data_IF_052974820925
#
_entry.id   IF_052974820925
#
_cell.length_a   1.000
_cell.length_b   1.000
_cell.length_c   1.000
_cell.angle_alpha   90.00
_cell.angle_beta   90.00
_cell.angle_gamma   90.00
#
_symmetry.space_group_name_H-M   'P 1'
#
loop_
_entity.id
_entity.type
_entity.pdbx_description
1 polymer ?
#
# COMPACT_ATOMS: atom_id res chain seq x y z
N UNK A 1 -4.05 27.28 32.93
CA UNK A 1 -2.63 26.84 32.77
C UNK A 1 -2.51 24.87 33.01
N UNK A 2 -2.90 24.42 31.74
CA UNK A 2 -2.60 22.96 31.59
C UNK A 2 -1.70 22.47 32.88
N UNK A 3 -2.11 21.32 33.33
CA UNK A 3 -0.52 20.82 34.19
C UNK A 3 0.19 19.68 33.33
N UNK A 4 1.83 19.97 33.75
CA UNK A 4 2.80 20.13 33.05
C UNK A 4 2.87 18.50 32.80
N UNK A 5 3.00 17.75 31.56
CA UNK A 5 3.15 16.13 31.38
C UNK A 5 3.91 15.40 32.35
N UNK A 6 3.30 14.18 33.02
CA UNK A 6 3.83 13.74 34.34
C UNK A 6 5.38 13.12 33.39
N UNK A 7 6.62 13.63 34.31
CA UNK A 7 8.05 13.18 33.39
C UNK A 7 7.87 11.57 33.77
N UNK A 8 8.62 10.77 32.13
CA UNK A 8 8.82 9.31 32.31
C UNK A 8 9.71 8.97 33.36
N UNK A 9 9.46 7.93 34.41
CA UNK A 9 10.17 7.32 35.67
C UNK A 9 11.86 6.99 34.59
N UNK A 10 12.68 7.02 35.19
CA UNK A 10 13.94 6.41 34.34
C UNK A 10 14.18 4.58 34.19
N UNK A 11 12.88 3.98 34.94
CA UNK A 11 12.97 2.67 34.68
C UNK A 11 12.29 2.67 33.19
N UNK A 12 11.23 3.52 33.41
CA UNK A 12 10.03 2.76 32.14
C UNK A 12 10.80 3.47 31.01
N UNK A 13 11.90 4.71 31.23
CA UNK A 13 12.45 4.89 29.74
C UNK A 13 13.52 3.62 28.97
N UNK A 14 14.00 3.39 30.66
CA UNK A 14 14.77 2.33 30.17
C UNK A 14 14.05 1.11 29.30
N UNK A 15 13.27 0.45 29.76
CA UNK A 15 12.07 -0.28 29.59
C UNK A 15 11.63 -0.02 27.65
N UNK A 16 11.27 1.36 27.89
CA UNK A 16 11.01 1.36 26.21
C UNK A 16 11.98 1.30 25.44
N UNK A 17 13.05 1.92 25.65
CA UNK A 17 14.15 1.53 24.46
C UNK A 17 14.79 0.65 24.41
N UNK A 18 15.07 -0.59 25.38
CA UNK A 18 14.94 -1.94 25.21
C UNK A 18 13.94 -2.41 24.20
N UNK A 19 12.63 -2.06 24.14
CA UNK A 19 11.28 -2.20 22.90
C UNK A 19 11.62 -1.80 21.92
N UNK A 20 12.27 -0.09 21.94
CA UNK A 20 12.44 0.38 20.45
C UNK A 20 14.07 -0.85 19.95
N UNK A 21 14.74 -1.00 20.34
CA UNK A 21 15.82 -1.82 19.94
C UNK A 21 15.70 -3.39 19.34
N UNK A 22 14.58 -3.36 20.06
CA UNK A 22 14.38 -4.92 19.80
C UNK A 22 13.45 -4.95 18.60
N UNK A 23 12.36 -4.22 18.51
CA UNK A 23 11.47 -3.82 17.33
C UNK A 23 12.71 -3.23 15.98
N UNK A 24 13.40 -2.50 16.59
CA UNK A 24 14.56 -2.31 14.98
C UNK A 24 14.49 -3.45 14.92
N UNK A 25 15.69 -3.95 15.88
CA UNK A 25 16.56 -5.16 15.60
C UNK A 25 15.63 -6.26 14.62
N UNK A 26 14.65 -6.53 14.80
CA UNK A 26 13.61 -7.50 14.43
C UNK A 26 13.37 -7.03 12.74
N UNK A 27 13.02 -5.60 12.84
CA UNK A 27 12.51 -5.27 11.10
C UNK A 27 13.87 -5.19 10.53
N UNK A 28 15.26 -5.22 10.43
CA UNK A 28 16.37 -5.28 9.84
C UNK A 28 16.90 -6.54 9.62
N UNK A 29 16.50 -7.21 10.35
CA UNK A 29 16.72 -8.77 10.28
C UNK A 29 15.87 -9.17 9.47
N UNK A 30 14.08 -9.20 9.43
CA UNK A 30 13.15 -9.19 8.57
C UNK A 30 13.61 -9.39 6.62
N UNK A 31 13.76 -7.54 6.81
CA UNK A 31 14.63 -7.01 5.92
C UNK A 31 15.79 -7.96 5.02
N UNK A 32 16.49 -8.02 5.57
CA UNK A 32 17.82 -8.88 5.41
C UNK A 32 18.11 -10.12 5.03
N UNK A 33 16.68 -10.75 5.35
CA UNK A 33 16.27 -12.04 5.22
C UNK A 33 15.66 -12.37 3.83
N UNK A 34 14.99 -11.24 3.83
CA UNK A 34 13.96 -11.43 2.47
C UNK A 34 14.61 -10.45 1.24
N UNK A 35 15.70 -9.97 1.27
CA UNK A 35 16.76 -9.65 0.32
C UNK A 35 18.25 -10.45 0.17
N UNK A 36 18.73 -11.28 0.95
CA UNK A 36 19.28 -11.92 1.02
C UNK A 36 20.85 -11.18 1.19
N UNK A 37 20.58 -10.37 2.59
CA UNK A 37 21.40 -9.06 2.55
C UNK A 37 22.16 -9.70 4.42
N UNK A 38 22.80 -8.83 4.70
CA UNK A 38 22.88 -9.08 6.08
C UNK A 38 22.48 -7.85 6.86
N UNK A 39 21.92 -7.51 8.43
CA UNK A 39 21.46 -6.54 8.95
C UNK A 39 22.14 -5.63 9.10
N UNK A 40 23.70 -5.73 9.44
CA UNK A 40 24.73 -4.63 9.42
C UNK A 40 24.50 -3.36 8.04
N UNK A 41 24.38 -4.38 7.03
CA UNK A 41 24.54 -3.76 5.48
C UNK A 41 22.86 -2.91 5.27
N UNK A 42 21.41 -3.01 5.84
CA UNK A 42 20.49 -2.96 6.10
C UNK A 42 20.03 -1.70 6.81
N UNK A 43 21.09 -2.19 7.87
CA UNK A 43 21.43 -0.99 8.90
C UNK A 43 22.09 0.86 8.26
N UNK A 44 23.19 0.33 7.87
CA UNK A 44 23.20 1.51 6.64
C UNK A 44 22.30 2.53 6.25
N UNK A 45 21.62 1.91 5.33
CA UNK A 45 20.60 2.39 4.58
C UNK A 45 18.84 2.31 5.10
N UNK A 46 18.73 1.85 6.18
CA UNK A 46 18.12 1.93 7.58
C UNK A 46 17.98 3.60 8.50
N UNK A 47 17.58 3.49 9.55
CA UNK A 47 17.75 4.88 10.39
C UNK A 47 16.44 5.41 9.78
N UNK A 48 15.10 5.71 9.37
CA UNK A 48 14.20 6.22 9.20
C UNK A 48 14.85 6.98 7.81
N UNK A 49 15.40 6.43 7.20
CA UNK A 49 15.30 7.47 5.90
C UNK A 49 14.28 7.00 4.89
N UNK A 50 13.94 8.04 4.32
CA UNK A 50 12.45 8.07 3.63
C UNK A 50 13.02 7.92 1.96
N UNK A 51 13.04 6.92 1.11
CA UNK A 51 13.83 6.12 -0.36
C UNK A 51 12.89 6.60 -1.22
N UNK A 52 12.94 7.31 -2.26
CA UNK A 52 12.52 7.31 -3.72
C UNK A 52 12.45 5.81 -4.00
N UNK A 53 11.26 6.06 -4.85
CA UNK A 53 11.10 4.47 -5.82
C UNK A 53 12.71 3.77 -6.35
N UNK A 54 13.05 4.84 -7.52
CA UNK A 54 14.31 4.64 -7.86
C UNK A 54 15.19 4.65 -6.70
N UNK A 55 15.72 5.40 -5.96
CA UNK A 55 16.37 5.17 -5.10
C UNK A 55 16.40 3.60 -4.23
N UNK A 56 15.78 3.45 -3.50
CA UNK A 56 14.80 1.79 -3.40
C UNK A 56 15.53 0.66 -4.01
N UNK A 57 15.19 1.21 -5.71
CA UNK A 57 15.60 -0.28 -6.36
C UNK A 57 17.11 0.07 -6.67
N UNK A 58 17.80 0.80 -6.29
CA UNK A 58 19.15 1.52 -6.35
C UNK A 58 19.80 0.57 -4.76
N UNK A 59 19.08 0.89 -4.09
CA UNK A 59 19.72 0.32 -2.59
C UNK A 59 18.82 -1.33 -2.44
N UNK A 60 18.11 -2.01 -3.65
CA UNK A 60 17.88 -3.22 -3.35
C UNK A 60 16.88 -3.89 -2.74
N UNK A 61 16.37 -2.69 -2.32
CA UNK A 61 15.03 -3.05 -1.33
C UNK A 61 13.63 -3.12 -1.66
N UNK A 62 13.64 -2.83 -3.19
CA UNK A 62 12.62 -2.90 -4.23
C UNK A 62 13.26 -3.51 -5.54
N UNK A 63 12.38 -4.85 -6.01
CA UNK A 63 12.83 -5.27 -6.92
C UNK A 63 12.35 -4.64 -8.55
N UNK A 64 11.37 -3.98 -8.99
CA UNK A 64 11.25 -2.94 -10.10
C UNK A 64 10.72 -1.77 -9.83
N UNK A 65 10.48 -1.14 -10.83
CA UNK A 65 9.65 0.34 -10.86
C UNK A 65 8.63 -0.10 -11.73
N UNK A 66 7.72 0.08 -11.38
CA UNK A 66 6.23 0.01 -12.76
C UNK A 66 4.84 0.51 -11.95
N UNK A 67 3.82 0.36 -12.11
CA UNK A 67 3.12 0.05 -11.69
C UNK A 67 2.23 -0.90 -11.03
N UNK A 68 0.40 -0.98 -10.66
CA UNK A 68 -0.25 -1.92 -10.50
C UNK A 68 -0.73 -2.97 -11.67
N UNK A 69 -0.52 -2.82 -12.71
CA UNK A 69 -0.82 -3.39 -14.00
C UNK A 69 0.82 -4.58 -14.15
N UNK A 70 1.94 -3.78 -13.91
CA UNK A 70 2.78 -4.32 -14.14
C UNK A 70 2.84 -5.08 -12.53
N UNK A 71 2.49 -4.99 -11.61
CA UNK A 71 2.62 -6.17 -10.35
C UNK A 71 1.87 -7.32 -10.54
N UNK A 72 0.47 -7.12 -11.06
CA UNK A 72 -0.52 -7.97 -11.54
C UNK A 72 0.23 -9.04 -12.67
N UNK A 73 0.55 -9.18 -13.70
CA UNK A 73 1.32 -9.15 -14.75
C UNK A 73 2.23 -10.32 -14.10
N UNK A 74 3.35 -9.53 -12.99
CA UNK A 74 4.49 -10.50 -12.92
C UNK A 74 3.55 -11.61 -11.48
N UNK A 75 2.74 -11.30 -11.20
CA UNK A 75 2.66 -12.29 -10.24
C UNK A 75 1.33 -13.36 -11.20
N UNK A 76 0.81 -13.47 -12.40
CA UNK A 76 0.60 -14.10 -13.14
C UNK A 76 1.57 -15.20 -14.10
N UNK A 77 2.52 -14.34 -13.51
CA UNK A 77 3.62 -14.89 -14.83
C UNK A 77 4.63 -15.89 -13.68
N UNK A 78 4.45 -15.37 -12.39
CA UNK A 78 4.72 -16.53 -10.97
C UNK A 78 3.91 -17.76 -10.97
N UNK A 79 2.86 -17.53 -11.12
CA UNK A 79 1.39 -18.23 -10.96
C UNK A 79 1.67 -19.36 -12.00
N UNK A 80 2.12 -18.98 -13.25
CA UNK A 80 1.72 -19.68 -14.74
C UNK A 80 0.63 -19.60 -15.08
N UNK A 81 0.11 -18.63 -14.74
CA UNK A 81 -1.08 -18.10 -15.27
C UNK A 81 -1.39 -17.89 -16.79
N UNK A 82 -2.49 -18.37 -17.49
CA UNK A 82 -2.33 -17.55 -18.76
C UNK A 82 -3.92 -16.84 -18.79
N UNK A 83 -4.28 -16.86 -18.10
CA UNK A 83 -5.67 -15.82 -18.01
C UNK A 83 -6.49 -15.58 -16.42
N UNK A 84 -7.08 -14.49 -15.88
CA UNK A 84 -6.88 -13.76 -14.53
C UNK A 84 -7.47 -13.02 -14.61
N UNK A 85 -8.67 -12.67 -13.95
CA UNK A 85 -9.48 -11.78 -13.60
C UNK A 85 -9.55 -11.13 -12.24
N UNK A 86 -9.51 -9.37 -12.24
CA UNK A 86 -9.52 -8.83 -10.96
C UNK A 86 -10.62 -8.39 -10.40
N UNK A 87 -10.96 -8.85 -8.81
CA UNK A 87 -11.94 -8.43 -8.26
C UNK A 87 -11.52 -7.47 -7.29
N UNK A 88 -12.20 -6.25 -7.98
CA UNK A 88 -12.33 -5.35 -6.60
C UNK A 88 -13.17 -5.95 -5.44
N UNK A 89 -12.94 -5.46 -4.60
CA UNK A 89 -13.72 -5.51 -3.72
C UNK A 89 -13.76 -4.23 -2.88
N UNK A 90 -14.71 -3.13 -3.09
CA UNK A 90 -15.50 -2.05 -2.47
C UNK A 90 -16.43 -2.42 -1.05
N UNK A 91 -16.01 -2.31 0.04
CA UNK A 91 -16.61 -2.58 1.47
C UNK A 91 -17.74 -0.94 0.68
N UNK A 92 -18.99 -0.95 0.10
CA UNK A 92 -19.88 0.35 0.47
C UNK A 92 -19.53 0.55 2.00
N UNK A 93 -19.23 1.55 2.81
CA UNK A 93 -19.23 1.94 4.03
C UNK A 93 -20.73 2.10 4.54
N UNK A 94 -21.81 1.30 4.43
CA UNK A 94 -23.26 1.20 4.26
C UNK A 94 -23.08 2.25 5.63
N UNK A 95 -23.87 3.12 4.72
CA UNK A 95 -24.52 4.18 5.73
C UNK A 95 -25.18 4.71 7.04
N UNK A 96 -24.70 3.95 8.15
CA UNK A 96 -25.11 4.60 9.54
C UNK A 96 -24.68 5.98 9.52
N UNK A 97 -24.61 6.37 8.86
CA UNK A 97 -24.16 7.88 9.50
C UNK A 97 -25.08 8.89 8.25
N UNK A 98 -26.25 8.56 7.93
CA UNK A 98 -27.36 9.26 7.18
C UNK A 98 -28.68 8.77 7.92
N UNK A 99 -29.28 9.75 8.79
CA UNK A 99 -30.64 9.27 9.40
C UNK A 99 -31.36 9.86 8.49
N UNK A 100 -32.31 8.84 7.77
CA UNK A 100 -33.20 9.11 7.55
C UNK A 100 -34.11 7.40 6.78
N UNK A 101 -34.72 7.42 7.60
CA UNK A 101 -34.91 5.64 7.03
C UNK A 101 -36.35 6.19 5.57
N UNK A 102 -35.77 5.37 5.02
CA UNK A 102 -37.17 4.83 4.03
C UNK A 102 -37.10 3.47 3.68
N UNK A 103 -38.29 2.61 3.92
CA UNK A 103 -37.78 1.31 3.58
C UNK A 103 -38.59 1.34 2.18
N UNK A 104 -38.62 0.44 1.40
CA UNK A 104 -39.01 -0.41 0.26
C UNK A 104 -38.45 0.47 -1.13
N UNK A 105 -38.21 -0.19 -1.98
CA UNK A 105 -38.38 -0.43 -3.74
C UNK A 105 -37.74 -1.75 -3.57
N UNK A 106 -37.98 -2.89 -3.76
CA UNK A 106 -38.39 -3.96 -4.09
C UNK A 106 -38.38 -3.90 -5.52
N UNK A 107 -37.71 -4.62 -6.74
CA UNK A 107 -37.98 -5.09 -7.40
C UNK A 107 -38.60 -4.24 -9.41
N UNK A 108 -37.22 -4.30 -10.32
CA UNK A 108 -37.16 -4.51 -11.48
C UNK A 108 -36.43 -4.97 -12.26
N UNK A 109 -37.03 -6.70 -12.34
CA UNK A 109 -36.00 -7.52 -13.22
C UNK A 109 -35.00 -7.43 -14.57
N UNK A 110 -34.00 -8.09 -14.36
CA UNK A 110 -33.10 -8.94 -14.97
C UNK A 110 -33.27 -8.67 -16.67
N UNK A 111 -32.86 -7.88 -17.52
CA UNK A 111 -32.15 -8.93 -18.49
C UNK A 111 -31.63 -7.88 -19.84
N UNK A 112 -30.46 -8.73 -20.57
CA UNK A 112 -30.34 -8.52 -21.84
C UNK A 112 -29.39 -7.43 -22.61
N UNK A 113 -28.25 -7.80 -23.03
CA UNK A 113 -28.25 -7.16 -24.22
C UNK A 113 -26.23 -5.96 -24.02
N UNK A 114 -25.64 -6.52 -25.07
CA UNK A 114 -24.25 -5.89 -24.97
C UNK A 114 -24.71 -4.93 -26.40
N UNK A 115 -24.04 -3.88 -25.94
CA UNK A 115 -23.24 -3.39 -27.11
C UNK A 115 -21.96 -2.58 -26.70
N UNK A 116 -20.95 -2.93 -26.95
CA UNK A 116 -19.68 -2.03 -27.17
C UNK A 116 -20.12 -0.44 -27.91
N UNK A 117 -19.67 0.57 -27.03
CA UNK A 117 -19.24 1.76 -27.71
C UNK A 117 -19.06 2.51 -26.11
N UNK A 118 -18.29 3.24 -26.30
CA UNK A 118 -18.19 4.99 -25.73
C UNK A 118 -17.27 4.96 -24.69
N UNK A 119 -16.53 5.44 -24.43
CA UNK A 119 -15.61 7.00 -24.40
C UNK A 119 -16.38 7.87 -23.52
N UNK A 120 -15.44 8.11 -22.46
CA UNK A 120 -14.90 9.95 -22.34
C UNK A 120 -14.49 9.85 -20.96
N UNK A 121 -13.18 10.24 -20.47
CA UNK A 121 -12.46 10.91 -19.86
C UNK A 121 -11.18 11.36 -20.10
N UNK A 122 -11.61 12.90 -20.45
CA UNK A 122 -10.70 13.42 -21.11
C UNK A 122 -8.91 14.22 -20.41
N UNK A 123 -8.20 13.52 -21.67
CA UNK A 123 -7.24 14.70 -21.58
C UNK A 123 -6.87 15.51 -22.87
N UNK A 124 -6.78 16.93 -22.49
CA UNK A 124 -6.85 17.51 -23.46
C UNK A 124 -5.09 17.95 -23.87
N UNK A 125 -5.19 18.07 -25.36
CA UNK A 125 -3.99 18.44 -25.99
C UNK A 125 -2.66 19.21 -25.74
N UNK A 126 -1.49 18.47 -25.82
CA UNK A 126 -0.52 19.59 -25.82
C UNK A 126 0.62 18.59 -26.67
N UNK A 127 0.63 19.50 -28.50
CA UNK A 127 1.25 18.80 -29.41
C UNK A 127 2.61 18.68 -29.78
N UNK A 128 3.52 18.49 -30.40
CA UNK A 128 4.89 18.09 -30.86
C UNK A 128 5.87 19.04 -31.13
N UNK A 129 6.96 19.20 -30.20
CA UNK A 129 7.76 19.99 -30.89
C UNK A 129 8.80 18.95 -31.68
N UNK A 130 9.04 19.86 -32.88
CA UNK A 130 10.28 19.30 -33.53
C UNK A 130 11.60 19.49 -32.65
#
# INVERSE_FOLDING_TARGET
>A
MSPAPKALPPEVQQLMQLSIENGYQRFITLVANARKSTPEKIDQIAQGHVWTGEDAKANGLVDSLGDFDDAVAKAAELAKLKTWHLNYYQEEADLLLDGAGQPDRLGTRLAAGGHSGLAACAGRRGGPRR
#
